data_IF_456709186599
#
_entry.id   IF_456709186599
#
_cell.length_a   1.000
_cell.length_b   1.000
_cell.length_c   1.000
_cell.angle_alpha   90.00
_cell.angle_beta   90.00
_cell.angle_gamma   90.00
#
_symmetry.space_group_name_H-M   'P 1'
#
loop_
_entity.id
_entity.type
_entity.pdbx_description
1 polymer ?
#
# COMPACT_ATOMS: atom_id res chain seq x y z
N UNK A 1 -18.10 16.68 4.81
CA UNK A 1 -18.11 15.84 4.26
C UNK A 1 -17.38 14.82 3.78
N UNK A 2 -17.53 12.85 3.96
CA UNK A 2 -17.35 12.17 3.71
C UNK A 2 -16.39 11.89 2.25
N UNK A 3 -15.39 12.32 2.12
CA UNK A 3 -15.54 12.49 0.33
C UNK A 3 -14.77 11.06 0.15
N UNK A 4 -15.23 10.23 -1.35
CA UNK A 4 -14.48 9.13 -1.86
C UNK A 4 -13.07 9.23 -1.47
N UNK A 5 -12.78 9.86 -1.68
CA UNK A 5 -11.05 10.11 -1.87
C UNK A 5 -10.24 10.13 -0.67
N UNK A 6 -10.88 9.83 0.47
CA UNK A 6 -10.66 9.78 2.11
C UNK A 6 -9.52 9.01 2.13
N UNK A 7 -9.02 7.47 1.53
CA UNK A 7 -8.53 6.84 1.52
C UNK A 7 -6.78 7.42 1.26
N UNK A 8 -7.02 7.72 -0.13
CA UNK A 8 -5.83 8.71 -0.26
C UNK A 8 -4.97 9.59 0.17
N UNK A 9 -5.91 9.89 1.47
CA UNK A 9 -5.04 11.04 2.19
C UNK A 9 -3.72 10.59 2.83
N UNK A 10 -3.36 9.31 2.66
CA UNK A 10 -2.37 8.43 2.93
C UNK A 10 -1.22 8.67 2.47
N UNK A 11 -1.35 9.29 1.22
CA UNK A 11 -0.73 10.09 -0.12
C UNK A 11 0.31 11.37 0.53
N UNK A 12 -0.51 11.58 1.21
CA UNK A 12 -0.35 13.31 1.60
C UNK A 12 0.19 13.40 3.45
N UNK A 13 0.24 12.34 3.65
CA UNK A 13 1.22 12.24 5.04
C UNK A 13 2.75 12.43 4.58
N UNK A 14 3.52 13.48 5.19
CA UNK A 14 4.92 13.55 5.53
C UNK A 14 5.46 13.37 6.29
N UNK A 15 6.69 12.70 5.94
CA UNK A 15 7.54 11.72 6.69
C UNK A 15 9.06 11.54 5.91
N UNK A 16 10.10 11.76 6.97
CA UNK A 16 11.28 11.97 5.69
C UNK A 16 11.46 10.60 4.99
N UNK A 17 11.28 9.38 5.72
CA UNK A 17 11.47 7.95 5.29
C UNK A 17 11.02 8.04 4.23
N UNK A 18 9.40 8.46 3.90
CA UNK A 18 8.16 8.38 2.86
C UNK A 18 8.85 8.75 1.72
N UNK A 19 9.78 9.50 1.28
CA UNK A 19 10.63 10.07 0.02
C UNK A 19 11.09 8.65 -0.61
N UNK A 20 11.89 7.85 0.26
CA UNK A 20 12.42 6.46 -0.37
C UNK A 20 11.46 5.49 -0.68
N UNK A 21 10.67 5.25 0.58
CA UNK A 21 9.95 3.87 0.00
C UNK A 21 8.58 4.39 -0.90
N UNK A 22 8.28 5.44 -0.48
CA UNK A 22 6.90 6.16 -1.39
C UNK A 22 7.29 6.77 -2.99
N UNK A 23 8.55 7.04 -2.76
CA UNK A 23 8.53 7.27 -4.31
C UNK A 23 10.19 6.97 -5.35
N UNK A 24 11.17 6.90 -4.49
CA UNK A 24 12.35 6.54 -5.31
C UNK A 24 12.38 4.62 -5.70
N UNK A 25 11.74 4.19 -4.39
CA UNK A 25 11.76 2.97 -4.49
C UNK A 25 10.35 2.35 -5.70
N UNK A 26 9.29 3.01 -5.51
CA UNK A 26 8.34 2.06 -6.72
C UNK A 26 8.82 2.84 -7.35
N UNK A 27 9.43 3.84 -8.06
CA UNK A 27 9.30 4.37 -9.51
C UNK A 27 10.85 3.31 -10.23
N UNK A 28 11.86 3.08 -9.40
CA UNK A 28 13.09 2.32 -9.55
C UNK A 28 12.63 0.98 -10.12
N UNK A 29 11.24 0.07 -9.42
CA UNK A 29 11.12 -1.09 -9.13
C UNK A 29 10.33 -0.63 -10.56
N UNK A 30 9.44 0.07 -10.46
CA UNK A 30 8.35 0.17 -12.13
C UNK A 30 8.74 0.28 -12.98
N UNK A 31 10.31 0.72 -13.03
CA UNK A 31 10.98 1.11 -14.60
C UNK A 31 11.44 0.09 -14.79
N UNK A 32 12.37 -0.45 -13.51
CA UNK A 32 12.85 -1.91 -14.16
C UNK A 32 12.35 -2.82 -14.63
N UNK A 33 11.15 -3.16 -14.35
CA UNK A 33 10.26 -4.22 -14.56
C UNK A 33 9.39 -3.93 -15.78
N UNK A 34 9.09 -2.71 -15.90
CA UNK A 34 8.69 -2.18 -17.50
C UNK A 34 9.88 -1.82 -18.40
N UNK A 35 11.13 -2.25 -18.31
CA UNK A 35 12.35 -1.88 -18.60
C UNK A 35 12.80 -3.28 -19.47
N UNK A 36 12.29 -4.41 -18.43
CA UNK A 36 12.43 -5.82 -18.40
C UNK A 36 11.27 -6.27 -19.39
N UNK A 37 10.06 -6.17 -19.25
CA UNK A 37 8.86 -6.52 -19.84
C UNK A 37 9.12 -6.20 -21.41
N UNK A 38 9.15 -4.97 -22.26
CA UNK A 38 9.40 -3.85 -22.86
C UNK A 38 10.72 -4.44 -23.96
N UNK A 39 11.90 -5.01 -23.16
CA UNK A 39 13.34 -5.10 -23.69
C UNK A 39 13.42 -6.48 -23.63
N UNK A 40 12.49 -7.35 -23.58
CA UNK A 40 12.86 -9.13 -24.25
C UNK A 40 12.31 -9.21 -25.58
N UNK A 41 13.60 -10.04 -25.77
CA UNK A 41 13.96 -10.30 -27.37
C UNK A 41 12.63 -11.12 -27.28
N UNK A 42 12.34 -11.83 -26.83
CA UNK A 42 10.87 -12.89 -27.19
C UNK A 42 9.70 -11.98 -26.16
N UNK A 43 8.61 -11.22 -27.07
CA UNK A 43 7.37 -10.69 -26.45
C UNK A 43 7.19 -11.28 -25.80
N UNK A 44 6.76 -10.68 -23.95
CA UNK A 44 6.11 -11.54 -23.37
C UNK A 44 4.99 -10.84 -23.33
N UNK A 45 3.18 -11.82 -23.71
CA UNK A 45 2.15 -11.21 -23.91
C UNK A 45 1.89 -10.76 -22.49
N UNK A 46 1.35 -9.40 -22.95
CA UNK A 46 0.91 -8.29 -22.15
C UNK A 46 -0.82 -8.50 -21.70
N UNK A 47 -1.57 -8.63 -22.74
CA UNK A 47 -2.81 -8.97 -22.16
C UNK A 47 -3.65 -10.34 -22.71
N UNK A 48 -4.36 -10.88 -21.73
CA UNK A 48 -5.29 -11.73 -21.94
C UNK A 48 -5.36 -12.90 -20.62
N UNK A 49 -6.07 -13.52 -20.55
CA UNK A 49 -6.03 -14.16 -18.88
C UNK A 49 -4.89 -14.84 -18.46
N UNK A 50 -3.97 -15.47 -19.63
CA UNK A 50 -2.67 -15.93 -19.30
C UNK A 50 -1.79 -15.33 -19.09
N UNK A 51 -1.81 -14.56 -19.83
CA UNK A 51 -1.01 -12.65 -19.83
C UNK A 51 -0.73 -11.97 -18.48
N UNK A 52 0.40 -11.33 -18.53
CA UNK A 52 0.73 -10.35 -17.78
C UNK A 52 0.04 -9.71 -16.44
N UNK A 53 -1.25 -8.95 -17.34
CA UNK A 53 -2.27 -8.87 -16.70
C UNK A 53 -2.55 -9.07 -15.88
N UNK A 54 -3.57 -10.56 -16.27
CA UNK A 54 -4.08 -11.56 -15.99
C UNK A 54 -3.79 -12.18 -14.79
N UNK A 55 -2.19 -12.39 -14.12
CA UNK A 55 -1.63 -12.96 -12.89
C UNK A 55 -1.39 -11.86 -12.24
N UNK A 56 -1.26 -10.50 -12.83
CA UNK A 56 -1.57 -9.43 -11.27
C UNK A 56 -2.64 -9.26 -10.80
N UNK A 57 -3.93 -9.46 -11.88
CA UNK A 57 -5.49 -9.38 -11.35
C UNK A 57 -5.20 -10.51 -10.10
N UNK A 58 -5.12 -11.51 -10.19
CA UNK A 58 -4.92 -12.71 -9.31
C UNK A 58 -4.50 -12.21 -7.86
N UNK A 59 -3.34 -11.71 -8.07
CA UNK A 59 -2.51 -11.39 -6.86
C UNK A 59 -3.04 -9.77 -6.33
N UNK A 60 -3.43 -8.84 -7.16
CA UNK A 60 -4.08 -7.77 -6.60
C UNK A 60 -4.93 -7.67 -6.13
N UNK A 61 -6.47 -9.03 -6.39
CA UNK A 61 -7.68 -8.93 -5.58
C UNK A 61 -7.52 -9.75 -3.90
N UNK A 62 -6.53 -10.68 -3.89
CA UNK A 62 -6.41 -11.26 -2.72
C UNK A 62 -5.48 -10.16 -1.95
N UNK A 63 -4.44 -9.35 -2.57
CA UNK A 63 -4.34 -8.04 -1.55
C UNK A 63 -5.14 -7.38 -0.98
N UNK A 64 -5.81 -6.79 -2.14
CA UNK A 64 -7.60 -6.15 -1.89
C UNK A 64 -8.12 -6.62 -0.51
N UNK A 65 -8.40 -7.98 -0.98
CA UNK A 65 -9.42 -8.89 0.17
C UNK A 65 -8.78 -8.43 1.49
N UNK A 66 -6.96 -9.37 1.55
CA UNK A 66 -6.69 -9.19 2.59
C UNK A 66 -6.17 -7.21 3.50
N UNK A 67 -5.94 -6.56 2.72
CA UNK A 67 -6.25 -5.16 3.08
C UNK A 67 -8.21 -4.48 3.55
N UNK A 68 -8.80 -5.00 3.17
CA UNK A 68 -10.04 -5.54 3.40
C UNK A 68 -10.39 -5.80 5.05
N UNK A 69 -10.22 -6.88 4.88
CA UNK A 69 -10.40 -7.87 6.19
C UNK A 69 -9.01 -7.19 7.14
N UNK A 70 -7.79 -6.55 6.97
CA UNK A 70 -7.08 -5.94 7.82
C UNK A 70 -7.75 -4.94 8.41
N UNK A 71 -8.74 -4.39 7.74
CA UNK A 71 -9.16 -3.19 8.46
C UNK A 71 -9.98 -3.06 9.21
N UNK A 72 -10.61 -4.67 10.07
CA UNK A 72 -11.69 -4.62 10.47
C UNK A 72 -11.03 -5.16 12.18
N UNK A 73 -9.73 -5.39 12.30
CA UNK A 73 -8.79 -5.51 13.50
C UNK A 73 -8.97 -4.12 14.05
N UNK A 74 -8.71 -3.28 13.35
CA UNK A 74 -7.83 -1.65 13.58
C UNK A 74 -9.37 -1.09 13.80
N UNK A 75 -10.49 -0.67 13.24
CA UNK A 75 -11.43 -0.37 13.44
C UNK A 75 -12.15 -0.94 14.87
N UNK A 76 -12.52 -1.98 15.07
CA UNK A 76 -12.79 -2.57 16.27
C UNK A 76 -12.28 -2.76 17.45
N UNK A 77 -11.18 -2.80 17.26
CA UNK A 77 -10.05 -2.66 18.34
C UNK A 77 -10.27 -1.34 19.58
N UNK A 78 -10.43 -1.72 20.61
CA UNK A 78 -10.66 -0.93 21.58
C UNK A 78 -9.46 -0.18 22.32
N UNK A 79 -8.02 -0.86 22.41
CA UNK A 79 -7.17 -1.02 23.02
C UNK A 79 -6.16 0.65 23.24
N UNK A 80 -5.99 0.44 23.84
CA UNK A 80 -5.04 2.46 24.21
C UNK A 80 -4.15 2.28 23.26
N UNK A 81 -3.72 1.07 23.17
CA UNK A 81 -2.14 0.99 21.92
C UNK A 81 -2.60 1.42 20.67
N UNK A 82 -3.79 1.21 20.67
CA UNK A 82 -3.76 1.39 19.01
C UNK A 82 -4.88 3.61 18.92
N UNK A 83 -4.35 3.60 20.13
CA UNK A 83 -5.09 5.25 20.07
C UNK A 83 -3.76 5.96 20.60
N UNK A 84 -2.30 5.76 20.74
CA UNK A 84 -1.09 6.18 21.17
C UNK A 84 -1.00 6.64 20.19
N UNK A 85 0.10 8.25 19.66
CA UNK A 85 0.57 8.73 18.24
C UNK A 85 1.69 7.50 18.02
N UNK A 86 1.85 7.55 16.78
CA UNK A 86 2.73 7.07 15.96
C UNK A 86 3.98 7.20 16.40
N UNK A 87 4.94 7.00 17.27
CA UNK A 87 6.34 7.04 17.69
C UNK A 87 7.38 7.04 16.87
N UNK A 88 8.11 8.17 17.12
CA UNK A 88 9.29 8.05 16.49
C UNK A 88 9.50 9.51 16.45
N UNK A 89 11.25 10.18 16.31
CA UNK A 89 11.44 11.50 16.47
C UNK A 89 10.86 12.45 15.65
N UNK A 90 10.49 12.13 14.78
CA UNK A 90 9.22 13.14 13.66
C UNK A 90 7.91 11.69 13.46
N UNK A 91 7.25 12.04 14.37
CA UNK A 91 5.71 11.63 14.07
C UNK A 91 4.84 11.55 12.80
N UNK A 92 4.42 10.78 12.06
CA UNK A 92 3.68 11.05 10.99
C UNK A 92 2.50 12.27 11.31
N UNK A 93 2.49 13.20 10.61
CA UNK A 93 1.50 14.32 10.46
C UNK A 93 0.39 14.45 9.44
N UNK A 94 -0.88 14.61 9.41
CA UNK A 94 -1.58 15.40 8.17
C UNK A 94 -1.06 16.57 8.15
N UNK A 95 -1.07 17.28 6.86
CA UNK A 95 -0.90 18.73 6.78
C UNK A 95 -1.87 19.75 7.38
N UNK A 96 -3.28 19.19 7.45
CA UNK A 96 -4.68 19.99 7.94
C UNK A 96 -4.64 19.60 9.48
N UNK A 97 -3.54 19.00 10.06
CA UNK A 97 -3.72 18.48 11.24
C UNK A 97 -2.49 18.98 12.12
N UNK A 98 -3.06 19.35 13.30
CA UNK A 98 -1.49 19.88 14.14
C UNK A 98 -1.01 18.74 14.99
N UNK A 99 -1.84 18.36 15.35
CA UNK A 99 -2.09 16.81 16.29
C UNK A 99 -1.19 15.62 15.22
N UNK A 100 -0.24 15.21 16.33
CA UNK A 100 0.35 13.86 15.48
C UNK A 100 -0.92 12.61 15.24
N UNK A 101 -0.52 11.62 14.14
CA UNK A 101 -1.82 10.47 13.80
C UNK A 101 -1.16 9.68 15.03
N UNK A 102 -2.79 9.28 15.69
CA UNK A 102 -3.04 7.61 16.31
C UNK A 102 -2.20 6.81 15.22
N UNK A 103 -1.55 5.33 16.14
CA UNK A 103 -1.99 4.32 15.48
C UNK A 103 -2.80 3.93 14.67
N UNK A 104 -4.22 3.94 15.30
CA UNK A 104 -5.04 3.69 14.31
C UNK A 104 -5.87 4.33 12.79
N UNK A 105 -5.77 5.24 13.20
CA UNK A 105 -5.47 6.26 11.85
C UNK A 105 -4.61 6.13 10.88
N UNK A 106 -3.60 5.90 11.17
CA UNK A 106 -2.08 6.07 10.61
C UNK A 106 -2.35 4.73 9.39
N UNK A 107 -3.00 3.22 10.37
CA UNK A 107 -3.03 2.20 9.56
C UNK A 107 -4.19 2.26 8.91
N UNK A 108 -5.44 2.73 9.08
CA UNK A 108 -6.65 2.38 8.58
C UNK A 108 -6.67 3.59 7.11
N UNK A 109 -5.81 4.57 7.35
CA UNK A 109 -5.35 5.07 6.20
C UNK A 109 -4.87 4.32 4.85
N UNK A 110 -3.47 4.33 5.52
CA UNK A 110 -2.70 2.78 4.71
C UNK A 110 -3.17 1.63 3.82
N UNK A 111 -4.20 0.95 4.95
CA UNK A 111 -5.30 -0.49 4.80
C UNK A 111 -5.86 0.28 3.50
N UNK A 112 -6.85 1.02 3.87
CA UNK A 112 -7.87 1.63 3.51
C UNK A 112 -7.45 2.77 1.23
N UNK A 113 -5.91 2.72 1.63
CA UNK A 113 -5.44 3.31 0.28
C UNK A 113 -5.12 2.24 -0.51
N UNK A 114 -4.53 0.99 0.34
CA UNK A 114 -4.13 -0.35 -0.21
C UNK A 114 -5.31 -0.94 -0.83
N UNK A 115 -6.79 -0.62 -0.03
CA UNK A 115 -7.30 -1.73 -0.94
C UNK A 115 -8.34 -0.50 -1.69
N UNK A 116 -8.20 0.45 -1.94
CA UNK A 116 -8.58 1.66 -2.75
C UNK A 116 -7.76 1.36 -4.42
N UNK A 117 -6.44 1.18 -4.12
CA UNK A 117 -5.29 0.93 -5.34
C UNK A 117 -5.29 -0.50 -5.92
N UNK A 118 -5.78 -1.67 -5.12
CA UNK A 118 -5.51 -2.86 -5.62
C UNK A 118 -7.25 -2.66 -6.55
N UNK A 119 -8.31 -2.63 -6.20
CA UNK A 119 -9.45 -2.18 -6.96
C UNK A 119 -9.09 -1.47 -8.23
N UNK A 120 -8.68 -0.47 -7.95
CA UNK A 120 -8.49 0.74 -9.48
C UNK A 120 -7.26 0.01 -9.84
N UNK A 121 -6.52 -0.55 -9.58
CA UNK A 121 -5.51 -1.57 -10.42
C UNK A 121 -6.00 -2.62 -11.12
N UNK A 122 -6.99 -3.38 -10.45
CA UNK A 122 -7.82 -4.62 -10.93
C UNK A 122 -9.18 -3.71 -12.45
N UNK A 123 -9.72 -3.02 -12.03
CA UNK A 123 -10.58 -2.54 -12.81
C UNK A 123 -9.31 -1.81 -14.38
N UNK A 124 -8.61 -1.28 -14.11
CA UNK A 124 -7.64 -0.92 -15.04
C UNK A 124 -7.19 -1.82 -15.97
N UNK A 125 -6.38 -2.95 -15.34
CA UNK A 125 -6.62 -4.16 -16.00
C UNK A 125 -7.22 -4.82 -16.78
N UNK A 126 -8.34 -5.07 -15.84
CA UNK A 126 -9.60 -5.53 -16.95
C UNK A 126 -10.21 -4.53 -18.11
N UNK A 127 -10.08 -3.04 -17.93
CA UNK A 127 -10.53 -2.28 -18.78
C UNK A 127 -9.61 -2.65 -20.52
N UNK A 128 -8.12 -2.00 -19.71
CA UNK A 128 -7.27 -2.44 -20.52
C UNK A 128 -6.95 -4.22 -21.23
N UNK A 129 -7.55 -5.01 -20.89
CA UNK A 129 -7.32 -6.54 -21.51
C UNK A 129 -8.80 -6.27 -22.12
N UNK A 130 -10.06 -6.00 -22.10
CA UNK A 130 -10.82 -5.75 -23.20
C UNK A 130 -10.59 -4.68 -24.01
N UNK A 131 -9.82 -3.59 -23.86
CA UNK A 131 -9.92 -2.83 -25.00
C UNK A 131 -8.59 -2.53 -25.97
N UNK A 132 -7.33 -2.81 -25.27
CA UNK A 132 -6.44 -3.19 -25.88
C UNK A 132 -6.07 -3.53 -27.35
N UNK A 133 -6.33 -4.67 -27.10
CA UNK A 133 -6.49 -5.54 -28.64
C UNK A 133 -7.38 -4.92 -29.63
N UNK A 134 -8.02 -4.30 -29.32
CA UNK A 134 -9.05 -3.16 -30.35
C UNK A 134 -8.15 -2.52 -30.79
N UNK A 135 -8.11 -1.23 -30.02
CA UNK A 135 -7.04 -0.12 -29.95
C UNK A 135 -5.81 -0.79 -30.93
N UNK A 136 -4.83 -1.56 -30.46
CA UNK A 136 -3.76 -2.08 -30.90
C UNK A 136 -4.11 -2.89 -32.33
N UNK A 137 -4.79 -3.19 -32.83
CA UNK A 137 -5.39 -3.73 -34.22
C UNK A 137 -4.77 -1.93 -35.14
N UNK A 138 -5.86 -1.16 -34.87
CA UNK A 138 -5.73 -0.14 -35.56
C UNK A 138 -4.54 0.44 -35.18
N UNK A 139 -3.48 0.51 -34.68
CA UNK A 139 -2.40 1.88 -34.55
C UNK A 139 -1.34 1.06 -35.19
N UNK A 140 -0.19 1.83 -36.18
CA UNK A 140 0.50 1.16 -36.88
C UNK A 140 1.55 0.75 -36.10
N UNK A 141 2.47 -0.13 -36.88
CA UNK A 141 3.29 -0.91 -36.13
C UNK A 141 4.28 -0.08 -35.52
N UNK A 142 4.59 0.71 -35.90
CA UNK A 142 6.14 1.71 -35.31
C UNK A 142 5.44 2.34 -33.89
N UNK A 143 4.26 2.63 -33.95
CA UNK A 143 3.45 3.27 -32.53
C UNK A 143 3.19 2.59 -31.39
N UNK A 144 3.30 1.13 -31.63
CA UNK A 144 2.80 0.00 -30.50
C UNK A 144 3.42 -0.18 -29.68
N UNK A 145 4.68 -0.18 -29.35
CA UNK A 145 5.87 0.17 -28.79
C UNK A 145 5.74 1.23 -27.54
N UNK A 146 5.80 2.41 -28.23
CA UNK A 146 5.26 3.96 -27.76
C UNK A 146 3.89 3.71 -26.67
N UNK A 147 2.74 2.81 -27.71
CA UNK A 147 1.71 2.58 -26.80
C UNK A 147 1.62 1.84 -25.65
N UNK A 148 1.97 0.55 -25.80
CA UNK A 148 2.62 -0.41 -24.72
C UNK A 148 2.71 0.29 -23.70
N UNK A 149 4.33 1.04 -23.61
CA UNK A 149 5.37 1.59 -22.53
C UNK A 149 4.60 2.91 -21.82
N UNK A 150 3.72 3.46 -22.87
CA UNK A 150 2.62 4.35 -22.38
C UNK A 150 1.67 3.69 -21.07
N UNK A 151 1.11 2.86 -21.03
CA UNK A 151 0.30 2.07 -20.77
C UNK A 151 0.92 1.30 -19.69
N UNK A 152 2.14 0.47 -19.57
CA UNK A 152 2.83 -0.02 -18.93
C UNK A 152 3.66 0.67 -17.53
N UNK A 153 4.15 1.37 -18.34
CA UNK A 153 5.15 2.38 -17.05
C UNK A 153 4.45 2.89 -16.10
N UNK A 154 3.39 3.97 -15.91
CA UNK A 154 2.89 4.12 -15.10
C UNK A 154 1.88 3.21 -14.19
N UNK A 155 1.39 1.94 -15.06
CA UNK A 155 0.74 0.50 -14.19
C UNK A 155 1.99 0.15 -13.08
N UNK A 156 3.14 -0.48 -13.58
CA UNK A 156 4.31 -0.99 -13.16
C UNK A 156 4.60 0.04 -12.12
N UNK A 157 4.78 1.25 -11.93
CA UNK A 157 5.23 2.47 -11.18
C UNK A 157 4.49 2.28 -10.02
N UNK A 158 2.77 2.68 -10.10
CA UNK A 158 1.32 2.41 -9.44
C UNK A 158 2.15 0.80 -8.78
N UNK A 159 2.00 -0.13 -9.38
CA UNK A 159 1.93 -1.81 -8.97
C UNK A 159 3.11 -1.86 -7.56
N UNK A 160 3.98 -1.10 -7.91
CA UNK A 160 5.40 -1.03 -7.25
C UNK A 160 5.09 -0.50 -6.23
N UNK A 161 4.54 0.58 -6.05
CA UNK A 161 4.25 1.53 -4.91
C UNK A 161 3.11 0.61 -4.11
N UNK A 162 1.96 0.13 -4.30
CA UNK A 162 1.16 -0.59 -3.56
C UNK A 162 2.06 -1.83 -2.79
N UNK A 163 3.24 -2.52 -3.71
CA UNK A 163 3.82 -3.62 -3.04
C UNK A 163 4.70 -3.26 -2.20
N UNK A 164 4.93 -2.06 -2.19
CA UNK A 164 5.98 -1.73 -0.94
C UNK A 164 5.49 -0.96 0.22
N UNK A 165 4.35 -0.64 -0.47
CA UNK A 165 3.20 0.14 0.46
C UNK A 165 2.68 -1.34 1.77
N UNK A 166 2.30 -2.40 0.68
CA UNK A 166 2.09 -3.35 1.87
C UNK A 166 2.93 -4.04 2.52
N UNK A 167 4.56 -4.10 2.23
CA UNK A 167 5.19 -4.60 2.57
C UNK A 167 5.42 -3.81 4.30
N UNK A 168 5.40 -2.62 3.76
CA UNK A 168 5.41 -1.36 5.03
C UNK A 168 4.48 -1.83 6.09
N UNK A 169 3.52 -1.76 5.95
CA UNK A 169 2.57 -2.27 6.20
C UNK A 169 2.47 -3.41 7.15
N UNK A 170 3.26 -4.25 6.53
CA UNK A 170 3.50 -5.92 7.53
C UNK A 170 4.46 -5.22 8.63
N UNK A 171 5.29 -4.92 7.99
CA UNK A 171 6.30 -4.33 8.87
C UNK A 171 5.87 -3.72 10.05
N UNK A 172 5.05 -2.61 9.94
CA UNK A 172 4.67 -2.41 11.26
C UNK A 172 3.69 -2.79 12.22
N UNK A 173 2.92 -3.88 11.21
CA UNK A 173 2.42 -5.05 12.60
C UNK A 173 3.33 -6.28 13.16
N UNK A 174 4.23 -6.52 12.41
CA UNK A 174 5.29 -7.44 13.03
C UNK A 174 5.98 -7.05 14.37
N UNK A 175 6.77 -5.88 13.70
CA UNK A 175 7.78 -5.11 14.68
C UNK A 175 7.26 -4.02 15.63
N UNK A 176 6.54 -3.12 15.10
CA UNK A 176 6.25 -2.18 15.97
C UNK A 176 5.22 -2.39 16.94
N UNK A 177 4.24 -3.50 16.41
CA UNK A 177 3.43 -3.56 17.57
C UNK A 177 3.82 -4.23 18.60
N UNK A 178 4.64 -5.62 18.58
CA UNK A 178 5.19 -6.22 19.17
C UNK A 178 6.75 -5.65 20.33
N UNK A 179 7.15 -4.63 20.29
CA UNK A 179 7.66 -3.63 20.56
C UNK A 179 6.91 -2.44 21.83
N UNK A 180 5.97 -2.12 21.07
CA UNK A 180 4.98 -1.52 22.20
C UNK A 180 4.75 -2.43 23.30
N UNK A 181 4.12 -3.45 23.03
CA UNK A 181 3.84 -4.34 24.16
C UNK A 181 4.78 -4.97 25.02
N UNK A 182 6.20 -4.99 25.14
CA UNK A 182 7.03 -5.42 25.38
C UNK A 182 7.16 -3.89 26.75
N UNK A 183 7.63 -3.16 26.43
CA UNK A 183 7.66 -1.47 27.16
C UNK A 183 6.37 -1.23 27.56
N UNK A 184 5.23 -2.07 27.81
CA UNK A 184 4.06 -1.82 28.64
C UNK A 184 3.73 -2.63 29.73
N UNK A 185 4.75 -3.94 28.88
CA UNK A 185 5.01 -4.70 30.38
C UNK A 185 5.99 -4.99 31.33
N UNK A 186 6.91 -4.34 30.83
CA UNK A 186 8.21 -3.47 31.97
C UNK A 186 7.98 -2.57 32.64
N UNK A 187 6.89 -1.22 32.25
CA UNK A 187 6.64 -0.61 32.95
C UNK A 187 5.38 -0.55 33.85
N UNK A 188 4.97 -2.25 34.78
CA UNK A 188 4.28 -1.90 35.40
C UNK A 188 5.23 -2.84 36.67
N UNK A 189 5.36 -2.36 37.82
CA UNK A 189 6.37 -2.14 39.14
C UNK A 189 4.99 -3.45 39.81
N UNK A 190 5.51 -4.69 39.90
CA UNK A 190 4.87 -5.52 40.89
C UNK A 190 4.22 -4.73 41.77
N UNK A 191 2.54 -4.48 42.16
CA UNK A 191 2.42 -3.81 43.44
C UNK A 191 2.88 -4.51 44.57
N UNK A 192 3.64 -4.18 45.24
CA UNK A 192 4.45 -4.60 46.57
C UNK A 192 2.98 -4.88 47.38
N UNK A 193 3.44 -6.14 48.16
CA UNK A 193 2.37 -7.09 49.14
C UNK A 193 2.04 -5.51 49.95
N UNK A 194 0.75 -5.82 50.46
CA UNK A 194 -0.10 -5.29 51.21
C UNK A 194 0.20 -5.94 52.42
N UNK A 195 0.77 -4.32 53.59
CA UNK A 195 1.20 -5.09 54.87
C UNK A 195 0.20 -5.84 55.55
N UNK A 196 -0.04 -7.08 55.71
CA UNK A 196 -1.00 -7.39 56.64
C UNK A 196 -0.81 -7.00 57.81
N UNK A 197 -2.30 -6.27 58.20
CA UNK A 197 -2.31 -5.45 59.84
C UNK A 197 -2.57 -6.92 60.30
N UNK A 198 -1.94 -7.35 61.51
CA UNK A 198 -1.80 -7.89 62.82
C UNK A 198 -2.84 -6.85 63.58
#
# INVERSE_FOLDING_TARGET
MPTLLTPFRYVTIRHQAKLLYDVILPITLGLAVSALLLGLTKPVPIFGKEAYLGQIQGLLTILGGFSVAALTPITTDKSDMLGQPVGGLRPPRLPSERLPLSRRRFLAYLFGYLAASCFALVALSVLANLVAPQIVSEVAAGKRFWLKAAFLVPFNIWLAHVSVATLLGLFYFTERLKIANRTAKVGTPDAAPSPERS
#
